data_IF_881521354886
#
_entry.id   IF_881521354886
#
_cell.length_a   1.000
_cell.length_b   1.000
_cell.length_c   1.000
_cell.angle_alpha   90.00
_cell.angle_beta   90.00
_cell.angle_gamma   90.00
#
_symmetry.space_group_name_H-M   'P 1'
#
loop_
_entity.id
_entity.type
_entity.pdbx_description
1 polymer ?
#
# COMPACT_ATOMS: atom_id res chain seq x y z
N UNK A 1 -5.87 0.62 19.25
CA UNK A 1 -6.96 1.08 19.79
C UNK A 1 -7.05 2.92 19.11
N UNK A 2 -6.11 3.89 19.89
CA UNK A 2 -5.68 4.79 19.30
C UNK A 2 -5.17 5.55 17.62
N UNK A 3 -4.35 4.53 17.49
CA UNK A 3 -3.71 4.73 16.39
C UNK A 3 -5.12 4.47 14.97
N UNK A 4 -5.44 3.51 15.09
CA UNK A 4 -6.50 3.24 14.25
C UNK A 4 -7.57 3.78 14.18
N UNK A 5 -8.41 4.73 15.60
CA UNK A 5 -9.19 5.65 15.46
C UNK A 5 -8.75 6.91 14.89
N UNK A 6 -7.17 7.39 15.28
CA UNK A 6 -7.00 8.90 14.34
C UNK A 6 -6.54 8.37 12.78
N UNK A 7 -6.68 7.25 12.43
CA UNK A 7 -6.65 7.12 10.89
C UNK A 7 -7.58 7.25 10.18
N UNK A 8 -8.71 6.98 10.68
CA UNK A 8 -9.71 7.18 10.56
C UNK A 8 -10.64 8.35 10.38
N UNK A 9 -10.22 9.30 11.68
CA UNK A 9 -10.99 10.72 11.09
C UNK A 9 -9.80 10.91 10.29
N UNK A 10 -8.55 10.93 10.28
CA UNK A 10 -8.17 11.78 8.84
C UNK A 10 -7.96 11.37 7.75
N UNK A 11 -8.83 10.21 7.56
CA UNK A 11 -8.96 9.40 5.79
C UNK A 11 -10.41 10.39 6.10
N UNK A 12 -10.90 10.49 7.03
CA UNK A 12 -12.35 11.61 6.87
C UNK A 12 -11.58 12.83 6.64
N UNK A 13 -11.09 13.27 7.18
CA UNK A 13 -10.42 14.77 6.74
C UNK A 13 -9.86 14.80 5.61
N UNK A 14 -8.99 13.88 4.80
CA UNK A 14 -8.67 13.78 3.88
C UNK A 14 -9.54 13.93 2.29
N UNK A 15 -10.54 12.65 2.30
CA UNK A 15 -11.27 12.27 1.43
C UNK A 15 -12.88 12.02 1.36
N UNK A 16 -13.11 13.38 2.56
CA UNK A 16 -14.39 13.25 3.00
C UNK A 16 -15.38 14.44 1.29
N UNK A 17 -14.51 15.73 0.98
CA UNK A 17 -15.15 16.99 0.17
C UNK A 17 -14.71 16.49 -1.53
N UNK A 18 -15.93 16.58 -1.87
CA UNK A 18 -15.66 16.64 -3.33
C UNK A 18 -15.97 15.57 -4.20
N UNK A 19 -16.55 16.03 -5.28
CA UNK A 19 -16.72 14.73 -6.46
C UNK A 19 -15.73 14.65 -7.17
N UNK A 20 -14.38 14.04 -6.25
CA UNK A 20 -13.33 13.20 -7.55
C UNK A 20 -13.55 12.24 -8.06
N UNK A 21 -13.70 12.36 -9.58
CA UNK A 21 -13.86 11.02 -9.91
C UNK A 21 -12.78 9.35 -9.37
N UNK A 22 -13.13 8.08 -9.56
CA UNK A 22 -12.31 7.02 -9.21
C UNK A 22 -10.80 7.37 -9.82
N UNK A 23 -10.82 8.36 -10.97
CA UNK A 23 -9.65 8.04 -11.58
C UNK A 23 -8.55 9.33 -10.99
N UNK A 24 -9.01 10.02 -9.92
CA UNK A 24 -8.42 11.03 -9.30
C UNK A 24 -6.76 10.41 -8.28
N UNK A 25 -7.41 9.06 -7.44
CA UNK A 25 -6.25 8.24 -6.78
C UNK A 25 -5.24 7.93 -6.95
N UNK A 26 -4.95 8.01 -8.45
CA UNK A 26 -3.55 7.19 -9.43
C UNK A 26 -3.21 7.96 -9.97
N UNK A 27 -3.68 9.35 -9.97
CA UNK A 27 -2.49 10.21 -10.63
C UNK A 27 -1.64 10.95 -10.04
N UNK A 28 -0.57 10.82 -10.57
CA UNK A 28 0.88 11.57 -9.99
C UNK A 28 0.71 12.91 -9.78
N UNK A 29 1.11 13.53 -8.57
CA UNK A 29 1.25 14.71 -8.00
C UNK A 29 2.04 15.83 -9.14
N UNK A 30 1.12 17.20 -9.73
CA UNK A 30 2.06 17.52 -10.26
C UNK A 30 3.42 18.66 -9.28
N UNK A 31 4.62 17.56 -10.43
CA UNK A 31 6.55 18.11 -9.66
C UNK A 31 6.70 17.00 -8.85
N UNK A 32 5.62 16.17 -8.47
CA UNK A 32 6.35 14.92 -7.42
C UNK A 32 7.73 14.15 -8.40
N UNK A 33 8.52 13.49 -7.55
CA UNK A 33 10.15 13.11 -7.95
C UNK A 33 9.47 11.46 -8.61
N UNK A 34 8.44 11.20 -8.58
CA UNK A 34 7.87 9.95 -9.34
C UNK A 34 6.77 9.95 -10.59
N UNK A 35 6.46 8.70 -11.04
CA UNK A 35 5.20 8.68 -11.64
C UNK A 35 5.04 7.33 -11.49
N UNK A 36 3.10 7.47 -11.62
CA UNK A 36 2.74 6.02 -12.02
C UNK A 36 2.67 5.90 -13.10
N UNK A 37 3.16 4.68 -13.61
CA UNK A 37 3.08 3.85 -14.77
C UNK A 37 2.32 2.65 -15.26
N UNK A 38 1.97 2.35 -16.03
CA UNK A 38 1.76 0.26 -16.38
C UNK A 38 3.29 -0.17 -16.89
N UNK A 39 3.58 -0.91 -16.79
CA UNK A 39 4.86 -1.67 -16.68
C UNK A 39 4.78 -3.02 -17.18
N UNK A 40 4.96 -3.19 -18.32
CA UNK A 40 5.05 -4.36 -18.85
C UNK A 40 5.65 -6.10 -18.09
N UNK A 41 4.48 -6.91 -17.74
CA UNK A 41 4.93 -7.84 -16.71
C UNK A 41 4.29 -7.34 -15.36
N UNK A 42 4.10 -6.26 -14.93
CA UNK A 42 4.33 -5.87 -13.62
C UNK A 42 2.97 -5.46 -13.29
N UNK A 43 1.80 -4.93 -13.86
CA UNK A 43 1.15 -4.26 -13.80
C UNK A 43 1.06 -2.38 -13.50
N UNK A 44 0.55 -2.07 -12.81
CA UNK A 44 1.44 -0.63 -12.32
C UNK A 44 2.51 -0.55 -11.68
N UNK A 45 3.09 0.24 -11.48
CA UNK A 45 4.45 0.55 -11.00
C UNK A 45 4.81 1.94 -10.84
N UNK A 46 6.15 2.47 -10.03
CA UNK A 46 6.18 3.89 -10.47
C UNK A 46 7.82 3.66 -10.96
N UNK A 47 7.96 5.01 -11.60
CA UNK A 47 9.26 5.30 -12.23
C UNK A 47 9.68 6.75 -12.05
N UNK A 48 11.01 6.93 -11.60
CA UNK A 48 11.43 8.46 -11.45
C UNK A 48 10.86 9.88 -12.45
N UNK A 49 10.20 10.84 -12.00
CA UNK A 49 10.01 11.97 -12.82
C UNK A 49 11.12 12.70 -13.24
N UNK A 50 12.35 12.38 -12.61
CA UNK A 50 13.59 13.44 -13.13
C UNK A 50 14.53 12.50 -12.15
N UNK A 51 15.55 12.97 -12.23
CA UNK A 51 16.53 12.70 -11.46
C UNK A 51 16.52 13.07 -10.06
N UNK A 52 16.80 11.66 -9.50
CA UNK A 52 16.76 11.76 -7.73
C UNK A 52 17.86 11.20 -7.27
N UNK A 53 18.69 11.86 -6.44
CA UNK A 53 19.94 12.13 -5.43
C UNK A 53 19.49 10.88 -4.38
N UNK A 54 20.86 10.08 -4.44
CA UNK A 54 20.99 9.31 -2.81
C UNK A 54 20.35 10.09 -1.66
N UNK A 55 19.55 9.62 -1.08
CA UNK A 55 19.02 9.90 0.53
C UNK A 55 17.82 10.74 0.28
N UNK A 56 17.22 10.99 -0.72
CA UNK A 56 16.10 11.93 -0.84
C UNK A 56 15.04 11.14 -0.79
N UNK A 57 14.65 12.32 -0.21
CA UNK A 57 12.62 11.28 -0.19
C UNK A 57 11.77 11.06 -1.40
N UNK A 58 11.43 10.48 -1.64
CA UNK A 58 10.46 10.42 -2.73
C UNK A 58 8.88 10.56 -2.19
N UNK A 59 8.43 9.97 -1.33
CA UNK A 59 7.30 9.85 -1.03
C UNK A 59 6.79 9.68 0.48
N UNK A 60 6.28 10.66 1.09
CA UNK A 60 5.59 10.65 2.68
C UNK A 60 4.32 10.27 2.39
N UNK A 61 3.97 9.04 2.74
CA UNK A 61 2.12 9.12 2.56
C UNK A 61 1.20 8.46 4.06
N UNK A 62 0.58 9.55 4.07
CA UNK A 62 -0.45 8.84 5.24
C UNK A 62 -0.84 7.75 5.41
N UNK A 63 -1.13 6.81 5.44
CA UNK A 63 -1.98 5.70 5.65
C UNK A 63 -3.26 5.74 5.26
N UNK A 64 -4.36 5.38 4.27
CA UNK A 64 -5.76 5.51 3.96
C UNK A 64 -6.50 4.29 5.06
N UNK A 65 -5.67 3.11 5.75
CA UNK A 65 -6.08 2.70 6.79
C UNK A 65 -5.09 2.01 7.65
N UNK A 66 -5.32 2.03 9.07
CA UNK A 66 -4.36 1.39 9.74
C UNK A 66 -5.06 0.42 10.92
N UNK A 67 -4.32 -0.65 10.70
CA UNK A 67 -5.40 -1.78 11.59
C UNK A 67 -3.80 -2.74 11.95
N UNK A 68 -4.84 -3.30 13.33
CA UNK A 68 -3.70 -4.33 14.02
C UNK A 68 -3.83 -5.81 13.14
N UNK A 69 -2.78 -6.21 13.09
CA UNK A 69 -2.43 -7.86 12.26
C UNK A 69 -2.92 -8.57 13.10
N UNK A 70 -4.47 -8.56 12.72
CA UNK A 70 -5.46 -9.65 12.48
C UNK A 70 -6.85 -10.06 11.59
N UNK A 71 -6.85 -11.21 11.54
CA UNK A 71 -7.91 -11.37 10.38
C UNK A 71 -9.69 -11.42 10.64
N UNK A 72 -9.45 -9.74 11.62
CA UNK A 72 -11.01 -9.53 11.80
C UNK A 72 -10.87 -8.22 11.56
N UNK A 73 -10.37 -7.46 11.04
CA UNK A 73 -10.25 -5.82 11.15
C UNK A 73 -10.90 -5.55 9.53
N UNK A 74 -11.06 -6.17 8.68
CA UNK A 74 -11.66 -5.95 8.07
C UNK A 74 -13.40 -5.37 7.82
N UNK A 75 -13.43 -5.04 8.83
CA UNK A 75 -15.00 -4.22 9.29
C UNK A 75 -14.18 -2.90 9.24
N UNK A 76 -13.35 -2.86 9.50
CA UNK A 76 -12.55 -1.32 9.56
C UNK A 76 -13.07 -0.51 8.20
N UNK A 77 -12.72 -1.29 7.02
CA UNK A 77 -13.08 -0.85 5.90
C UNK A 77 -14.43 0.44 5.94
N UNK A 78 -15.59 -0.54 6.35
CA UNK A 78 -16.91 -0.12 6.09
C UNK A 78 -16.78 1.81 7.29
N UNK A 79 -15.69 1.67 7.69
CA UNK A 79 -15.45 3.27 8.42
C UNK A 79 -14.72 4.38 7.21
N UNK A 80 -14.32 3.95 6.06
CA UNK A 80 -13.59 4.65 5.91
C UNK A 80 -15.03 5.64 4.94
N UNK A 81 -14.60 6.81 4.22
CA UNK A 81 -15.35 7.67 4.10
C UNK A 81 -15.51 6.78 2.06
N UNK A 82 -16.47 7.47 1.57
CA UNK A 82 -16.69 6.23 0.38
C UNK A 82 -15.41 6.37 -0.43
N UNK A 83 -14.54 7.62 -1.27
CA UNK A 83 -13.42 7.83 -2.29
C UNK A 83 -12.75 6.87 -1.70
N UNK A 84 -12.42 6.38 -0.25
CA UNK A 84 -11.13 5.64 0.51
C UNK A 84 -11.51 4.33 0.03
N UNK A 85 -12.95 4.31 -0.01
CA UNK A 85 -13.90 2.65 -0.22
C UNK A 85 -13.55 2.95 -1.46
N UNK A 86 -13.76 3.15 -2.70
CA UNK A 86 -13.44 3.07 -3.94
C UNK A 86 -11.79 3.00 -4.34
N UNK A 87 -10.88 3.73 -3.84
CA UNK A 87 -10.00 3.63 -4.28
C UNK A 87 -8.68 2.39 -3.86
N UNK A 88 -9.70 1.98 -2.92
CA UNK A 88 -8.80 0.50 -2.26
C UNK A 88 -9.30 -0.70 -3.42
N UNK A 89 -9.94 -0.95 -3.73
CA UNK A 89 -10.31 -2.21 -4.76
C UNK A 89 -9.44 -1.53 -6.45
N UNK A 90 -9.04 -0.52 -6.29
CA UNK A 90 -7.97 0.12 -7.84
C UNK A 90 -6.90 -1.20 -7.13
N UNK A 91 -6.72 -0.83 -6.12
CA UNK A 91 -4.86 -1.78 -6.01
C UNK A 91 -4.82 -3.69 -6.71
N UNK A 92 -3.76 -3.63 -6.69
CA UNK A 92 -3.67 -5.22 -7.52
C UNK A 92 -4.03 -6.28 -6.46
N UNK A 93 -4.84 -7.08 -6.80
CA UNK A 93 -5.18 -8.14 -5.45
C UNK A 93 -4.70 -9.63 -6.32
N UNK A 94 -3.42 -10.20 -5.36
CA UNK A 94 -2.93 -10.80 -6.39
C UNK A 94 -3.74 -12.81 -5.60
N UNK A 95 -4.71 -12.54 -5.04
CA UNK A 95 -6.02 -13.45 -4.37
C UNK A 95 -7.11 -13.17 -4.72
N UNK A 96 -7.39 -13.09 -5.48
CA UNK A 96 -9.06 -12.87 -6.42
C UNK A 96 -9.80 -14.05 -5.85
N UNK A 97 -9.06 -15.50 -5.93
CA UNK A 97 -9.87 -16.41 -5.86
C UNK A 97 -10.53 -16.86 -3.98
N UNK A 98 -9.63 -16.21 -3.25
CA UNK A 98 -9.22 -16.34 -1.93
C UNK A 98 -11.00 -15.49 -1.35
N UNK A 99 -11.67 -16.60 -0.95
CA UNK A 99 -13.08 -16.50 -0.40
C UNK A 99 -13.75 -16.40 1.35
N UNK A 100 -12.57 -16.22 1.69
CA UNK A 100 -12.35 -17.38 3.40
C UNK A 100 -14.25 -16.61 4.40
N UNK A 101 -14.21 -15.37 3.83
CA UNK A 101 -16.08 -15.17 4.25
C UNK A 101 -17.11 -15.66 3.68
N UNK A 102 -17.00 -15.40 2.37
CA UNK A 102 -17.78 -15.93 1.52
C UNK A 102 -17.95 -18.15 1.88
N UNK A 103 -16.96 -18.41 2.03
CA UNK A 103 -17.09 -20.12 2.29
C UNK A 103 -18.19 -20.08 3.91
N UNK A 104 -18.36 -19.30 4.64
CA UNK A 104 -19.11 -19.67 5.83
C UNK A 104 -20.68 -19.12 5.11
N UNK A 105 -21.08 -18.60 4.43
CA UNK A 105 -22.30 -18.17 3.86
C UNK A 105 -21.99 -16.83 2.82
N UNK A 106 -22.36 -16.85 1.58
CA UNK A 106 -22.54 -15.96 0.15
C UNK A 106 -23.63 -15.29 0.74
N UNK A 107 -23.33 -13.93 1.23
CA UNK A 107 -23.87 -12.69 1.22
C UNK A 107 -23.06 -11.63 0.62
N UNK A 108 -23.64 -10.22 0.02
CA UNK A 108 -23.04 -9.28 -0.74
C UNK A 108 -22.28 -8.34 0.42
N UNK A 109 -22.15 -8.35 1.53
CA UNK A 109 -20.92 -7.96 2.44
C UNK A 109 -19.73 -8.80 2.70
N UNK A 110 -20.00 -10.30 2.42
CA UNK A 110 -18.77 -11.30 2.60
C UNK A 110 -18.04 -11.29 1.09
N UNK A 111 -18.92 -10.75 -0.16
CA UNK A 111 -18.19 -10.94 -1.12
C UNK A 111 -16.90 -9.99 -1.35
N UNK A 112 -17.76 -8.22 -0.28
CA UNK A 112 -17.14 -7.21 -0.50
C UNK A 112 -15.69 -7.44 0.37
N UNK A 113 -15.61 -8.02 1.42
CA UNK A 113 -14.86 -8.81 2.87
C UNK A 113 -13.99 -9.37 2.28
N UNK A 114 -14.18 -10.49 1.18
CA UNK A 114 -13.04 -11.16 0.22
C UNK A 114 -12.32 -10.43 -0.65
N UNK A 115 -12.92 -9.43 -1.40
CA UNK A 115 -12.39 -8.60 -1.84
C UNK A 115 -11.06 -7.73 -1.40
N UNK A 116 -12.09 -7.31 -0.41
CA UNK A 116 -10.72 -6.47 0.61
C UNK A 116 -9.89 -7.33 1.46
N UNK A 117 -10.31 -8.35 1.61
CA UNK A 117 -8.92 -9.49 2.17
C UNK A 117 -7.81 -10.00 1.18
N UNK A 118 -8.11 -10.11 -0.18
CA UNK A 118 -6.83 -10.20 -0.95
C UNK A 118 -6.05 -9.38 -1.52
N UNK A 119 -6.92 -7.59 -1.52
CA UNK A 119 -6.01 -6.82 -1.64
C UNK A 119 -5.49 -6.40 -0.26
N UNK A 120 -5.35 -6.91 0.94
CA UNK A 120 -5.07 -6.25 2.01
C UNK A 120 -3.63 -7.05 2.04
N UNK A 121 -3.41 -8.37 1.94
CA UNK A 121 -2.62 -9.69 1.69
C UNK A 121 -1.53 -9.16 1.00
N UNK A 122 -1.55 -8.35 -0.12
CA UNK A 122 -0.53 -7.93 -1.16
C UNK A 122 -0.25 -6.71 -1.33
N UNK A 123 -0.78 -5.95 -0.33
CA UNK A 123 -0.92 -4.31 -0.40
C UNK A 123 -0.50 -3.36 0.82
N UNK A 124 -0.45 -4.50 2.03
CA UNK A 124 -0.22 -4.32 3.36
C UNK A 124 0.96 -3.97 3.88
N UNK A 125 1.62 -3.05 4.30
CA UNK A 125 3.13 -2.82 4.65
C UNK A 125 2.89 -3.42 6.70
N UNK A 126 3.48 -3.81 7.19
CA UNK A 126 3.95 -4.18 8.49
C UNK A 126 4.87 -2.71 9.47
N UNK A 127 4.48 -1.93 10.07
CA UNK A 127 5.54 -1.44 11.04
C UNK A 127 4.93 -1.70 12.15
N UNK A 128 6.00 -1.15 12.73
CA UNK A 128 6.14 -1.47 14.34
C UNK A 128 5.78 0.14 14.94
N UNK A 129 4.80 0.45 15.61
CA UNK A 129 4.57 1.70 16.74
C UNK A 129 3.98 1.08 17.78
N UNK A 130 5.10 2.02 19.04
CA UNK A 130 5.26 1.70 20.55
C UNK A 130 4.95 1.03 20.57
N UNK A 131 5.96 -0.76 20.13
CA UNK A 131 6.25 -1.95 20.79
C UNK A 131 4.67 -2.92 20.18
N UNK A 132 3.63 -2.29 18.78
CA UNK A 132 2.85 -3.17 18.62
C UNK A 132 3.28 -2.95 16.93
N UNK A 133 2.72 -4.19 16.64
CA UNK A 133 3.00 -4.47 14.86
C UNK A 133 1.83 -3.75 14.48
N UNK A 134 1.55 -3.38 13.25
CA UNK A 134 0.58 -2.57 12.96
C UNK A 134 0.31 -3.03 11.45
N UNK A 135 -0.73 -3.20 10.71
CA UNK A 135 -0.57 -3.04 9.50
C UNK A 135 -1.28 -1.68 8.86
N UNK A 136 -0.49 -1.23 7.70
CA UNK A 136 -0.65 0.08 7.73
C UNK A 136 -1.21 -0.19 5.75
N UNK A 137 -2.56 0.61 5.40
CA UNK A 137 -2.55 0.21 3.57
C UNK A 137 -2.01 1.93 3.36
N UNK A 138 -1.73 1.44 2.08
CA UNK A 138 -1.14 2.88 1.49
C UNK A 138 -1.90 3.05 0.14
N UNK A 139 -2.16 4.23 -0.51
CA UNK A 139 -2.56 3.74 -2.25
C UNK A 139 -1.56 4.12 -3.03
N UNK A 140 -0.76 5.04 -2.33
CA UNK A 140 0.37 4.80 -3.88
C UNK A 140 1.69 4.47 -3.34
N UNK A 141 2.38 4.33 -1.90
CA UNK A 141 3.45 3.22 -1.73
C UNK A 141 3.16 2.05 -2.06
N UNK A 142 1.95 1.28 -2.63
CA UNK A 142 1.34 0.29 -2.47
C UNK A 142 1.65 -0.27 -4.24
N UNK A 143 2.15 1.18 -4.88
CA UNK A 143 2.28 0.68 -5.87
C UNK A 143 3.83 0.46 -6.40
N UNK A 144 4.31 0.74 -5.57
CA UNK A 144 6.08 0.30 -5.62
C UNK A 144 6.55 -1.17 -6.00
N UNK A 145 6.89 -1.57 -7.21
CA UNK A 145 6.89 -2.77 -7.26
C UNK A 145 8.16 -3.39 -6.26
N UNK A 146 8.44 -4.85 -6.18
CA UNK A 146 9.84 -5.46 -5.86
C UNK A 146 10.91 -5.67 -6.57
N UNK A 147 12.01 -5.30 -5.99
CA UNK A 147 13.09 -5.53 -6.34
C UNK A 147 14.17 -7.19 -5.28
N UNK A 148 14.56 -7.71 -5.89
CA UNK A 148 16.03 -8.38 -4.81
C UNK A 148 17.06 -7.53 -4.60
N UNK A 149 17.27 -6.27 -6.21
CA UNK A 149 18.05 -5.14 -5.46
C UNK A 149 17.67 -3.90 -5.49
N UNK A 150 16.70 -3.49 -4.82
CA UNK A 150 15.52 -2.47 -4.62
C UNK A 150 16.88 -1.35 -4.51
N UNK A 151 16.48 0.11 -4.98
CA UNK A 151 16.69 1.20 -5.33
C UNK A 151 16.50 1.98 -4.49
N UNK A 152 14.86 1.76 -3.57
CA UNK A 152 14.65 2.80 -2.58
C UNK A 152 14.52 1.74 -1.47
N UNK A 153 14.47 2.20 -0.22
CA UNK A 153 14.14 1.66 0.94
C UNK A 153 12.61 2.35 1.23
N UNK A 154 12.12 1.85 2.54
CA UNK A 154 11.04 2.37 3.12
C UNK A 154 11.16 2.53 4.65
N UNK A 155 10.58 3.41 5.38
CA UNK A 155 10.93 3.42 7.37
C UNK A 155 9.36 4.11 7.60
N UNK A 156 9.21 4.08 8.91
CA UNK A 156 8.03 4.81 9.61
C UNK A 156 8.68 5.75 10.18
N UNK A 157 7.62 6.93 10.25
CA UNK A 157 7.39 8.44 10.91
C UNK A 157 6.77 7.60 11.73
N UNK A 158 7.03 7.35 12.84
CA UNK A 158 6.00 7.39 14.28
C UNK A 158 5.16 8.32 14.55
N UNK A 159 6.25 9.43 14.88
CA UNK A 159 5.66 11.14 15.28
C UNK A 159 4.58 11.26 14.46
N UNK A 160 4.38 11.25 12.90
CA UNK A 160 3.87 11.66 12.21
C UNK A 160 2.81 10.82 11.45
N UNK A 161 2.84 9.46 12.09
CA UNK A 161 2.25 8.44 11.72
C UNK A 161 2.28 8.27 9.68
N UNK A 162 3.26 8.50 8.71
CA UNK A 162 3.46 8.29 8.00
C UNK A 162 4.38 7.33 7.36
N UNK A 163 4.31 6.35 6.33
CA UNK A 163 5.81 5.75 4.97
C UNK A 163 6.36 6.50 4.55
N UNK A 164 7.47 7.01 4.76
CA UNK A 164 8.08 7.44 3.93
C UNK A 164 9.10 6.58 3.12
N UNK A 165 9.26 6.82 1.65
CA UNK A 165 10.05 6.29 1.00
C UNK A 165 11.22 6.92 0.06
N UNK A 166 12.69 6.37 0.47
CA UNK A 166 13.75 7.50 0.55
C UNK A 166 14.77 6.02 -0.69
N UNK A 167 15.09 7.18 -1.42
CA UNK A 167 16.58 6.67 -2.43
C UNK A 167 17.55 5.87 -1.57
N UNK A 168 17.80 4.84 -1.85
CA UNK A 168 18.87 4.20 -1.60
C UNK A 168 20.43 4.41 -2.45
N UNK A 169 20.23 5.18 -3.61
CA UNK A 169 20.96 5.52 -4.54
C UNK A 169 20.73 6.57 -5.62
N UNK A 170 21.55 7.52 -6.42
CA UNK A 170 20.71 8.03 -7.44
C UNK A 170 20.46 7.46 -8.51
N UNK A 171 18.98 7.58 -8.63
CA UNK A 171 18.43 7.14 -9.39
C UNK A 171 17.94 8.12 -10.49
N UNK A 172 18.03 7.59 -11.61
CA UNK A 172 17.95 8.64 -13.48
C UNK A 172 16.50 8.84 -13.40
N UNK A 173 16.36 9.40 -14.66
CA UNK A 173 14.94 9.96 -15.17
C UNK A 173 14.42 8.79 -15.42
N UNK A 174 13.57 8.18 -15.40
CA UNK A 174 12.56 7.10 -16.28
C UNK A 174 13.07 6.03 -15.61
N UNK A 175 13.63 5.52 -14.08
CA UNK A 175 14.38 4.32 -13.37
C UNK A 175 12.99 4.13 -12.95
N UNK A 176 12.31 2.85 -12.97
CA UNK A 176 11.52 1.96 -11.86
C UNK A 176 12.14 2.26 -10.80
N UNK A 177 11.15 2.73 -9.73
CA UNK A 177 11.19 2.75 -8.56
C UNK A 177 10.76 1.36 -7.50
N UNK A 178 11.67 0.94 -7.09
CA UNK A 178 11.73 -0.69 -6.74
C UNK A 178 11.85 -0.97 -5.09
N UNK A 179 11.27 -1.46 -4.05
CA UNK A 179 11.82 -1.80 -3.22
C UNK A 179 11.63 -3.43 -2.96
N UNK A 180 11.94 -3.82 -1.60
CA UNK A 180 12.26 -4.57 -0.82
C UNK A 180 10.80 -5.60 -0.30
N UNK A 181 9.93 -6.42 -0.82
CA UNK A 181 8.50 -6.92 -0.10
C UNK A 181 8.71 -7.51 1.17
N UNK A 182 9.51 -8.43 1.44
CA UNK A 182 9.94 -8.99 2.37
C UNK A 182 11.72 -8.78 2.99
N UNK A 183 11.94 -7.43 3.59
CA UNK A 183 13.02 -7.50 4.11
C UNK A 183 13.84 -7.91 5.24
N UNK A 184 14.60 -8.39 5.71
CA UNK A 184 15.39 -9.28 6.28
C UNK A 184 15.10 -10.52 6.55
N UNK A 185 14.31 -11.41 5.12
CA UNK A 185 13.96 -12.62 4.94
C UNK A 185 14.51 -13.36 3.48
N UNK A 186 15.36 -14.57 3.94
CA UNK A 186 16.47 -15.12 3.33
C UNK A 186 16.05 -16.71 3.27
N UNK A 187 16.79 -16.73 1.81
CA UNK A 187 16.83 -18.65 1.47
C UNK A 187 15.46 -18.72 1.19
N UNK A 188 14.84 -20.31 1.55
CA UNK A 188 13.80 -21.00 1.35
C UNK A 188 12.74 -20.26 1.41
N UNK A 189 12.40 -19.42 2.86
CA UNK A 189 11.59 -19.04 3.69
C UNK A 189 10.94 -17.38 2.86
N UNK A 190 12.18 -16.87 1.86
CA UNK A 190 12.04 -15.83 1.20
C UNK A 190 10.98 -15.97 0.08
N UNK A 191 11.67 -16.95 -0.41
CA UNK A 191 11.05 -17.57 -2.24
C UNK A 191 9.38 -18.07 -1.57
N UNK A 192 9.20 -18.51 -0.62
CA UNK A 192 7.72 -19.36 -0.11
C UNK A 192 7.08 -17.67 0.43
N UNK A 193 7.83 -16.91 0.82
CA UNK A 193 6.78 -15.57 1.05
C UNK A 193 6.21 -14.22 -0.11
N UNK A 194 7.53 -14.56 -1.11
CA UNK A 194 7.34 -13.84 -2.65
C UNK A 194 6.27 -14.54 -3.72
N UNK A 195 5.94 -16.16 -3.40
CA UNK A 195 4.74 -16.56 -4.00
C UNK A 195 3.30 -15.73 -3.61
N UNK A 196 3.21 -15.06 -2.27
CA UNK A 196 2.23 -14.48 -2.34
C UNK A 196 2.19 -13.36 -3.45
N UNK A 197 3.05 -12.59 -3.47
CA UNK A 197 2.93 -11.68 -4.68
C UNK A 197 2.64 -11.84 -6.08
N UNK A 198 2.87 -13.16 -6.33
CA UNK A 198 3.05 -13.86 -7.64
C UNK A 198 4.28 -13.49 -8.40
N UNK A 199 5.41 -13.68 -7.31
CA UNK A 199 6.75 -13.38 -7.56
C UNK A 199 7.68 -14.44 -7.36
#
# INVERSE_FOLDING_TARGET
MRAVYWSINRSWEAYIEGSVGPSDFMRTPFGAAYQIVTIEGKGRGIIASRDIAAGEVVLRETPVLVAPIDSSNFLLFLLLPQKAIEAVPLLHNAHPQERPFSLRQDIPLHRLLDIFSGIMSTNSFGVTATNCQIGILLLTGSLFNHSDTPNVARTWDAEKEQEIFVSLRDIKKGEELVHDYVPGVQGRTRREKLKQYGI
#
